data_IF_070783518275
#
_entry.id   IF_070783518275
#
_cell.length_a   1.000
_cell.length_b   1.000
_cell.length_c   1.000
_cell.angle_alpha   90.00
_cell.angle_beta   90.00
_cell.angle_gamma   90.00
#
_symmetry.space_group_name_H-M   'P 1'
#
loop_
_entity.id
_entity.type
_entity.pdbx_description
1 polymer ?
#
# COMPACT_ATOMS: atom_id res chain seq x y z
N UNK A 1 15.78 -20.54 17.41
CA UNK A 1 14.95 -19.04 17.45
C UNK A 1 14.47 -18.94 16.11
N UNK A 2 12.74 -19.64 16.00
CA UNK A 2 12.20 -19.35 14.65
C UNK A 2 12.20 -17.97 13.97
N UNK A 3 12.52 -17.83 12.77
CA UNK A 3 12.74 -16.66 11.99
C UNK A 3 10.90 -16.95 12.23
N UNK A 4 10.25 -15.44 12.09
CA UNK A 4 9.20 -15.69 12.19
C UNK A 4 8.52 -15.34 10.77
N UNK A 5 7.75 -16.15 10.34
CA UNK A 5 6.96 -16.02 8.88
C UNK A 5 6.67 -14.44 8.48
N UNK A 6 7.13 -13.84 8.20
CA UNK A 6 7.12 -12.35 8.12
C UNK A 6 6.78 -12.00 5.85
N UNK A 7 6.31 -13.18 5.39
CA UNK A 7 6.48 -12.84 3.77
C UNK A 7 5.09 -13.10 3.62
N UNK A 8 4.54 -12.45 3.33
CA UNK A 8 3.40 -12.62 2.44
C UNK A 8 2.06 -13.44 2.51
N UNK A 9 2.71 -14.31 3.43
CA UNK A 9 1.05 -15.92 3.88
C UNK A 9 0.58 -15.16 4.87
N UNK A 10 0.68 -13.87 5.58
CA UNK A 10 -0.78 -13.04 6.76
C UNK A 10 -1.58 -12.38 5.29
N UNK A 11 -1.17 -12.21 4.53
CA UNK A 11 -2.18 -11.47 3.66
C UNK A 11 -3.69 -12.05 3.41
N UNK A 12 -4.78 -12.06 3.06
CA UNK A 12 -5.81 -12.67 3.01
C UNK A 12 -5.61 -12.81 1.80
N UNK A 13 -6.49 -14.20 1.29
CA UNK A 13 -6.52 -14.36 -0.61
C UNK A 13 -7.37 -13.05 -1.25
N UNK A 14 -8.36 -12.65 -0.24
CA UNK A 14 -9.31 -11.88 -1.19
C UNK A 14 -8.70 -10.41 -1.20
N UNK A 15 -7.79 -9.90 -0.12
CA UNK A 15 -6.98 -8.75 -0.39
C UNK A 15 -6.00 -9.29 -1.13
N UNK A 16 -5.34 -9.93 -1.54
CA UNK A 16 -4.43 -10.56 -2.47
C UNK A 16 -5.48 -9.73 -3.98
N UNK A 17 -6.16 -10.67 -4.25
CA UNK A 17 -7.30 -10.01 -5.32
C UNK A 17 -7.63 -8.30 -5.62
N UNK A 18 -8.05 -7.85 -4.64
CA UNK A 18 -7.82 -6.55 -4.38
C UNK A 18 -6.86 -5.60 -4.61
N UNK A 19 -5.38 -5.96 -4.28
CA UNK A 19 -4.24 -5.52 -4.36
C UNK A 19 -4.39 -5.67 -5.93
N UNK A 20 -4.23 -6.73 -6.18
CA UNK A 20 -3.65 -6.77 -8.14
C UNK A 20 -4.24 -5.87 -8.77
N UNK A 21 -5.68 -5.53 -8.29
CA UNK A 21 -6.73 -5.24 -9.05
C UNK A 21 -6.89 -3.17 -8.93
N UNK A 22 -7.15 -2.97 -7.66
CA UNK A 22 -6.77 -1.37 -7.06
C UNK A 22 -5.32 -0.82 -6.93
N UNK A 23 -4.13 -1.55 -6.87
CA UNK A 23 -2.66 -0.86 -6.33
C UNK A 23 -2.17 -1.46 -7.37
N UNK A 24 -2.51 -2.28 -8.49
CA UNK A 24 -1.77 -3.20 -9.72
C UNK A 24 -0.31 -2.88 -9.64
N UNK A 25 -0.14 -3.49 -7.97
CA UNK A 25 1.92 -3.66 -8.14
C UNK A 25 1.75 -4.91 -7.90
N UNK A 26 2.95 -5.94 -7.65
CA UNK A 26 3.31 -6.98 -6.81
C UNK A 26 3.74 -6.68 -5.37
N UNK A 27 3.33 -7.89 -4.27
CA UNK A 27 3.45 -7.79 -3.44
C UNK A 27 5.41 -7.66 -2.59
N UNK A 28 6.34 -8.20 -3.80
CA UNK A 28 7.33 -8.59 -3.76
C UNK A 28 8.38 -7.15 -4.11
N UNK A 29 7.45 -5.90 -4.10
CA UNK A 29 8.23 -4.83 -4.70
C UNK A 29 9.13 -4.22 -3.88
N UNK A 30 9.76 -2.84 -4.23
CA UNK A 30 10.11 -2.15 -2.87
C UNK A 30 9.20 -1.30 -1.81
N UNK A 31 9.66 -0.89 -1.17
CA UNK A 31 8.81 0.11 -0.20
C UNK A 31 8.52 1.51 -1.16
N UNK A 32 8.85 1.86 -1.92
CA UNK A 32 8.34 3.02 -2.55
C UNK A 32 7.21 2.45 -3.63
N UNK A 33 7.48 1.59 -4.27
CA UNK A 33 6.69 0.69 -4.68
C UNK A 33 4.95 0.28 -4.49
N UNK A 34 5.08 0.10 -3.53
CA UNK A 34 3.74 -0.45 -2.84
C UNK A 34 3.26 0.33 -2.38
N UNK A 35 4.13 1.65 -1.37
CA UNK A 35 3.22 3.08 -1.35
C UNK A 35 2.66 3.55 -3.00
N UNK A 36 2.99 3.63 -4.02
CA UNK A 36 2.33 4.04 -4.88
C UNK A 36 1.62 3.55 -5.19
N UNK A 37 1.40 2.20 -5.00
CA UNK A 37 0.43 1.13 -5.56
C UNK A 37 -1.09 1.09 -4.32
N UNK A 38 -0.64 1.35 -2.95
CA UNK A 38 -1.43 2.01 -1.75
C UNK A 38 -2.17 3.51 -2.56
N UNK A 39 -1.51 4.28 -2.98
CA UNK A 39 -1.92 5.71 -3.50
C UNK A 39 -3.19 5.22 -4.29
N UNK A 40 -3.09 4.68 -5.38
CA UNK A 40 -3.75 4.31 -6.49
C UNK A 40 -4.66 3.83 -6.18
N UNK A 41 -4.99 3.09 -5.50
CA UNK A 41 -5.87 1.88 -4.68
C UNK A 41 -6.56 3.12 -3.79
N UNK A 42 -5.95 4.09 -2.80
CA UNK A 42 -6.85 4.87 -2.31
C UNK A 42 -7.67 5.87 -3.41
N UNK A 43 -6.78 6.38 -4.45
CA UNK A 43 -7.46 6.86 -5.77
C UNK A 43 -9.06 6.51 -5.68
N UNK A 44 -8.76 5.55 -6.11
CA UNK A 44 -10.22 4.51 -6.71
C UNK A 44 -11.36 4.16 -5.51
N UNK A 45 -10.98 4.80 -4.20
CA UNK A 45 -11.55 4.48 -3.18
C UNK A 45 -12.53 5.74 -3.12
N UNK A 46 -11.23 7.06 -3.30
CA UNK A 46 -12.20 8.25 -3.13
C UNK A 46 -12.97 9.00 -4.40
N UNK A 47 -12.26 8.10 -5.29
CA UNK A 47 -13.45 8.35 -6.72
C UNK A 47 -14.88 8.04 -6.66
N UNK A 48 -15.16 7.20 -5.45
CA UNK A 48 -16.24 6.86 -5.24
C UNK A 48 -16.98 7.05 -4.11
N UNK A 49 -17.17 7.57 -3.41
CA UNK A 49 -17.45 7.96 -1.90
C UNK A 49 -18.51 7.50 -1.26
N UNK A 50 -19.04 7.07 -0.34
CA UNK A 50 -19.92 6.48 0.41
C UNK A 50 -20.11 5.23 0.59
N UNK A 51 -21.27 4.76 0.55
CA UNK A 51 -21.48 3.02 0.73
C UNK A 51 -21.13 2.03 -0.25
N UNK A 52 -20.39 2.11 -0.92
CA UNK A 52 -19.99 1.54 -2.10
C UNK A 52 -19.34 0.09 -2.03
N UNK A 53 -19.39 -0.44 -2.08
CA UNK A 53 -18.37 -2.05 -1.28
C UNK A 53 -17.23 -2.09 -2.39
N UNK A 54 -17.26 -1.77 -3.57
CA UNK A 54 -16.04 -1.86 -4.17
C UNK A 54 -14.92 -0.50 -4.04
N UNK A 55 -15.43 0.51 -3.19
CA UNK A 55 -14.48 1.38 -2.87
C UNK A 55 -13.91 1.08 -1.41
N UNK A 56 -14.88 0.26 -0.83
CA UNK A 56 -14.39 -0.05 0.59
C UNK A 56 -13.19 -1.14 0.27
N UNK A 57 -13.22 -2.11 -1.06
CA UNK A 57 -12.29 -2.98 -1.15
C UNK A 57 -11.21 -2.37 -1.85
N UNK A 58 -11.20 -1.17 -2.46
CA UNK A 58 -10.09 -0.43 -2.69
C UNK A 58 -9.19 0.50 -1.37
N UNK A 59 -10.07 1.00 -0.41
CA UNK A 59 -9.31 1.28 0.99
C UNK A 59 -8.87 0.12 1.65
N UNK A 60 -8.88 -1.01 1.48
CA UNK A 60 -8.47 -2.41 2.51
C UNK A 60 -7.36 -2.48 1.13
N UNK A 61 -7.53 -2.59 -0.01
CA UNK A 61 -5.92 -2.47 -0.98
C UNK A 61 -4.89 -1.82 -0.69
N UNK A 62 -5.03 -0.45 -0.44
CA UNK A 62 -4.58 0.67 -0.31
C UNK A 62 -4.01 0.58 1.40
N UNK A 63 -4.29 0.01 2.42
CA UNK A 63 -4.27 -0.11 3.56
C UNK A 63 -3.28 -1.09 4.12
N UNK A 64 -3.44 -2.45 2.76
CA UNK A 64 -2.83 -3.73 3.14
C UNK A 64 -1.58 -2.97 2.29
N UNK A 65 -1.03 -3.02 1.37
CA UNK A 65 -0.10 -2.11 0.84
C UNK A 65 0.36 -1.40 1.49
N UNK A 66 0.04 -0.05 2.11
CA UNK A 66 0.89 0.42 3.01
C UNK A 66 1.38 0.04 4.23
N UNK A 67 0.80 -0.92 4.43
CA UNK A 67 1.43 -2.19 5.49
C UNK A 67 2.82 -2.80 5.13
N UNK A 68 2.54 -3.42 3.79
CA UNK A 68 3.71 -4.21 3.28
C UNK A 68 4.72 -2.73 2.58
N UNK A 69 4.18 -1.89 2.34
CA UNK A 69 5.19 -0.87 1.92
C UNK A 69 6.36 -0.66 3.36
N UNK A 70 5.54 -0.28 4.40
CA UNK A 70 6.08 -0.23 5.78
C UNK A 70 7.37 -1.47 6.25
N UNK A 71 6.61 -2.31 5.83
CA UNK A 71 7.12 -3.88 6.04
C UNK A 71 8.43 -3.45 5.73
N UNK A 72 8.30 -3.84 3.95
CA UNK A 72 9.50 -3.50 2.99
C UNK A 72 10.19 -2.64 3.05
N UNK A 73 10.29 -1.54 3.96
CA UNK A 73 11.46 -0.38 4.32
C UNK A 73 12.03 -0.62 5.58
N UNK A 74 11.32 -1.39 6.82
CA UNK A 74 12.30 -1.87 7.50
C UNK A 74 13.31 -2.79 7.30
N UNK A 75 12.73 -3.77 6.47
CA UNK A 75 14.11 -4.17 6.13
C UNK A 75 14.74 -4.36 4.49
N UNK A 76 14.50 -2.92 4.22
CA UNK A 76 15.60 -2.01 3.60
C UNK A 76 17.27 -2.15 4.40
N UNK A 77 17.93 -1.78 3.31
CA UNK A 77 19.37 -1.74 3.62
C UNK A 77 19.72 -0.12 4.30
N UNK A 78 18.69 0.58 3.78
CA UNK A 78 18.74 1.63 4.31
C UNK A 78 17.16 2.26 4.69
N UNK A 79 16.79 1.36 6.04
CA UNK A 79 15.03 2.41 6.36
C UNK A 79 15.03 3.71 6.77
N UNK A 80 15.74 4.64 6.68
CA UNK A 80 15.75 6.35 6.74
C UNK A 80 15.16 6.49 5.93
N UNK A 81 16.07 6.33 4.53
CA UNK A 81 15.97 6.63 2.94
C UNK A 81 14.51 5.89 2.64
N UNK A 82 14.20 4.94 2.95
CA UNK A 82 12.97 4.14 2.31
C UNK A 82 11.69 4.80 2.86
N UNK A 83 11.71 5.13 4.63
CA UNK A 83 10.91 6.04 5.01
C UNK A 83 10.32 7.21 4.14
N UNK A 84 12.09 8.09 4.25
CA UNK A 84 11.75 9.42 3.84
C UNK A 84 11.06 9.39 2.22
N UNK A 85 10.92 7.99 1.13
CA UNK A 85 10.30 8.05 0.36
C UNK A 85 9.05 7.70 0.65
N UNK A 86 8.30 7.06 1.09
CA UNK A 86 7.42 6.63 1.67
C UNK A 86 6.57 7.98 1.71
N UNK A 87 6.91 8.65 2.72
CA UNK A 87 6.45 9.66 3.41
C UNK A 87 6.26 10.89 2.79
N UNK A 88 7.39 11.28 1.49
CA UNK A 88 7.65 11.87 0.33
C UNK A 88 6.47 11.95 -0.51
N UNK A 89 6.07 10.42 -1.00
CA UNK A 89 4.89 10.13 -1.87
C UNK A 89 3.84 10.28 -1.47
N UNK A 90 3.43 9.99 -0.21
CA UNK A 90 2.22 10.11 0.50
C UNK A 90 2.25 11.56 0.91
N UNK A 91 2.76 12.35 0.83
CA UNK A 91 2.83 14.49 1.75
C UNK A 91 2.46 14.41 -0.40
N UNK A 92 3.05 14.32 -1.57
CA UNK A 92 2.85 14.55 -2.82
C UNK A 92 1.81 14.79 -2.96
N UNK A 93 0.97 13.25 -2.63
CA UNK A 93 -0.49 12.62 -2.72
C UNK A 93 -1.46 13.83 -1.90
N UNK A 94 -1.52 14.21 -0.74
CA UNK A 94 -2.45 14.42 0.40
C UNK A 94 -2.39 16.35 -0.18
N UNK A 95 -1.41 16.69 -0.76
CA UNK A 95 -1.12 18.08 -1.17
C UNK A 95 -1.98 18.27 -3.06
N UNK A 96 -1.58 17.53 -3.74
CA UNK A 96 -2.68 17.38 -4.49
C UNK A 96 -4.36 17.37 -4.97
N UNK A 97 -4.42 17.12 -3.30
CA UNK A 97 -6.21 17.04 -2.96
C UNK A 97 -6.60 18.30 -2.82
N UNK A 98 -5.92 18.99 -2.29
CA UNK A 98 -6.28 20.14 -1.80
C UNK A 98 -6.31 21.73 -3.50
N UNK A 99 -5.90 20.87 -4.57
CA UNK A 99 -5.88 21.75 -5.68
C UNK A 99 -7.18 21.77 -6.70
#
# INVERSE_FOLDING_TARGET
MSAGEGGVGSVPPEVLEWIDRYGRVRLDGSAPELARGAIQALREALARPGRVREAAYALLAADGLLTQAVEAGLEDEDPETAFHAILTLLGQEAERGDE
#
